data_IF_275345940380
#
_entry.id   IF_275345940380
#
_cell.length_a   1.000
_cell.length_b   1.000
_cell.length_c   1.000
_cell.angle_alpha   90.00
_cell.angle_beta   90.00
_cell.angle_gamma   90.00
#
_symmetry.space_group_name_H-M   'P 1'
#
loop_
_entity.id
_entity.type
_entity.pdbx_description
1 polymer ?
#
# COMPACT_ATOMS: atom_id res chain seq x y z
N UNK A 1 -9.22 7.37 1.90
CA UNK A 1 -8.02 7.09 0.84
C UNK A 1 -6.77 7.61 1.56
N UNK A 2 -6.60 9.17 1.24
CA UNK A 2 -5.63 10.11 1.64
C UNK A 2 -4.78 9.70 2.92
N UNK A 3 -5.50 9.31 4.14
CA UNK A 3 -5.22 8.98 5.20
C UNK A 3 -4.34 7.45 5.20
N UNK A 4 -5.27 6.50 4.89
CA UNK A 4 -4.50 5.00 4.57
C UNK A 4 -3.29 5.45 3.79
N UNK A 5 -3.19 6.42 2.66
CA UNK A 5 -1.80 6.19 1.92
C UNK A 5 -0.70 6.54 3.20
N UNK A 6 -1.18 7.72 3.78
CA UNK A 6 -0.05 8.09 5.10
C UNK A 6 0.37 6.98 6.04
N UNK A 7 -0.71 6.43 6.57
CA UNK A 7 -0.07 5.05 7.34
C UNK A 7 0.27 4.21 6.72
N UNK A 8 0.25 3.43 5.63
CA UNK A 8 1.58 2.84 4.59
C UNK A 8 2.66 3.45 4.53
N UNK A 9 2.68 4.88 4.04
CA UNK A 9 3.92 5.26 4.24
C UNK A 9 5.08 5.41 5.46
N UNK A 10 3.82 6.17 6.69
CA UNK A 10 4.62 5.41 7.35
C UNK A 10 5.15 4.33 8.38
N UNK A 11 4.67 3.09 8.20
CA UNK A 11 4.40 1.95 8.43
C UNK A 11 5.35 1.84 7.75
N UNK A 12 5.43 1.53 6.33
CA UNK A 12 6.86 1.28 5.48
C UNK A 12 8.14 1.70 5.99
N UNK A 13 7.97 2.91 6.68
CA UNK A 13 9.44 3.78 6.89
C UNK A 13 9.60 3.35 8.36
N UNK A 14 8.93 3.34 9.23
CA UNK A 14 9.33 3.51 10.54
C UNK A 14 8.70 1.51 10.98
N UNK A 15 9.64 0.71 10.78
CA UNK A 15 8.78 -0.97 10.76
C UNK A 15 8.46 -1.09 12.22
N UNK A 16 6.89 -0.81 11.97
CA UNK A 16 5.76 -0.89 13.10
C UNK A 16 4.96 -2.01 12.63
N UNK A 17 4.69 -2.78 13.56
CA UNK A 17 3.55 -3.56 14.03
C UNK A 17 2.62 -2.92 13.61
N UNK A 18 1.41 -3.36 12.73
CA UNK A 18 0.30 -2.34 11.78
C UNK A 18 0.72 -2.45 10.23
N UNK A 19 1.27 -2.74 9.40
CA UNK A 19 1.31 -2.97 8.00
C UNK A 19 0.08 -4.04 8.03
N UNK A 20 -0.13 -4.97 8.14
CA UNK A 20 -0.83 -6.19 8.42
C UNK A 20 -2.41 -5.31 8.38
N UNK A 21 -2.67 -4.67 9.68
CA UNK A 21 -4.08 -4.18 8.99
C UNK A 21 -4.57 -3.01 8.14
N UNK A 22 -3.39 -2.25 7.95
CA UNK A 22 -3.27 -1.96 6.79
C UNK A 22 -3.10 -2.27 5.19
N UNK A 23 -2.81 -3.35 5.60
CA UNK A 23 -2.79 -4.55 4.13
C UNK A 23 -4.41 -4.73 3.71
N UNK A 24 -5.30 -5.44 4.69
CA UNK A 24 -6.32 -5.46 5.11
C UNK A 24 -7.29 -4.72 4.85
N UNK A 25 -6.84 -3.35 4.86
CA UNK A 25 -7.70 -1.76 4.41
C UNK A 25 -7.57 -1.81 3.17
N UNK A 26 -6.79 -1.57 2.44
CA UNK A 26 -6.10 -1.91 1.01
C UNK A 26 -6.86 -2.97 0.23
N UNK A 27 -6.93 -4.03 0.16
CA UNK A 27 -8.30 -5.36 0.00
C UNK A 27 -9.04 -4.62 0.16
N UNK A 28 -9.74 -4.17 1.01
CA UNK A 28 -10.98 -3.62 1.28
C UNK A 28 -11.22 -2.72 0.31
N UNK A 29 -10.76 -2.08 -0.01
CA UNK A 29 -10.75 -0.52 -1.04
C UNK A 29 -10.54 -1.07 -2.45
N UNK A 30 -9.80 -2.04 -2.99
CA UNK A 30 -8.93 -2.45 -3.93
C UNK A 30 -10.67 -3.36 -4.60
N UNK A 31 -11.05 -4.15 -3.81
CA UNK A 31 -12.06 -4.94 -4.20
C UNK A 31 -13.62 -4.31 -4.27
N UNK A 32 -13.73 -2.49 -3.53
CA UNK A 32 -15.02 -1.84 -3.12
C UNK A 32 -14.62 -0.78 -4.82
N UNK A 33 -13.54 -0.82 -5.62
CA UNK A 33 -12.99 0.26 -6.19
C UNK A 33 -14.11 -0.61 -7.90
N UNK A 34 -15.12 0.60 -8.40
CA UNK A 34 -15.00 0.46 -9.42
C UNK A 34 -14.76 0.57 -10.46
N UNK A 35 -13.78 1.75 -10.80
CA UNK A 35 -12.42 1.87 -11.45
C UNK A 35 -11.20 1.40 -11.57
N UNK A 36 -10.94 0.52 -12.97
CA UNK A 36 -10.16 -0.15 -13.15
C UNK A 36 -8.45 0.31 -12.79
N UNK A 37 -8.57 1.18 -13.37
CA UNK A 37 -6.93 2.32 -13.35
C UNK A 37 -6.75 2.34 -11.60
N UNK A 38 -7.99 2.34 -10.59
CA UNK A 38 -7.94 2.50 -9.30
C UNK A 38 -7.37 1.04 -8.80
N UNK A 39 -8.15 0.41 -9.26
CA UNK A 39 -7.83 -0.87 -8.71
C UNK A 39 -7.13 -1.97 -9.15
N UNK A 40 -6.32 -1.17 -10.24
CA UNK A 40 -4.96 -2.00 -10.60
C UNK A 40 -3.88 -1.30 -9.48
N UNK A 41 -3.82 -0.02 -9.83
CA UNK A 41 -2.71 0.60 -8.38
C UNK A 41 -2.84 0.66 -7.34
N UNK A 42 -4.36 -0.21 -6.73
CA UNK A 42 -4.07 -0.81 -5.57
C UNK A 42 -3.63 -1.96 -5.20
N UNK A 43 -4.06 -2.71 -6.04
CA UNK A 43 -3.19 -4.26 -6.53
C UNK A 43 -2.62 -4.10 -6.04
N UNK A 44 -1.11 -3.37 -7.07
CA UNK A 44 0.01 -2.54 -7.06
C UNK A 44 0.79 -2.78 -5.69
N UNK A 45 -0.45 -1.71 -5.01
CA UNK A 45 0.20 -1.34 -3.45
C UNK A 45 -0.21 -2.10 -2.42
N UNK A 46 -0.86 -3.17 -2.51
CA UNK A 46 -0.97 -4.39 -1.85
C UNK A 46 -0.09 -5.51 -2.03
N UNK A 47 0.38 -5.48 -3.14
CA UNK A 47 1.83 -6.29 -3.71
C UNK A 47 2.34 -6.04 -3.14
N UNK A 48 2.95 -4.81 -3.15
CA UNK A 48 4.52 -3.57 -2.39
C UNK A 48 4.47 -4.20 -0.62
N UNK A 49 3.17 -4.20 -0.48
CA UNK A 49 3.13 -4.17 1.48
C UNK A 49 3.04 -5.25 1.58
N UNK A 50 2.90 -6.33 1.00
CA UNK A 50 2.77 -7.39 1.25
C UNK A 50 4.36 -8.08 1.47
N UNK A 51 5.33 -7.86 0.04
CA UNK A 51 6.45 -8.08 0.00
C UNK A 51 7.33 -7.41 1.27
N UNK A 52 6.82 -5.91 1.93
CA UNK A 52 7.57 -5.13 2.69
C UNK A 52 6.86 -6.01 3.92
N UNK A 53 5.98 -6.52 4.08
CA UNK A 53 6.05 -7.93 5.42
C UNK A 53 6.97 -8.94 5.33
N UNK A 54 6.55 -9.91 4.14
CA UNK A 54 7.56 -10.86 3.97
C UNK A 54 9.08 -10.35 4.25
N UNK A 55 10.01 -9.54 3.86
CA UNK A 55 11.22 -8.95 3.73
C UNK A 55 11.30 -7.79 3.86
N UNK A 56 11.09 -7.29 5.13
CA UNK A 56 11.34 -6.03 4.83
C UNK A 56 12.62 -5.18 4.82
N UNK A 57 13.37 -4.18 3.79
CA UNK A 57 14.46 -3.66 3.07
C UNK A 57 14.09 -2.38 2.92
N UNK A 58 14.94 -1.16 2.50
CA UNK A 58 14.82 -0.27 1.89
C UNK A 58 14.30 -0.20 0.21
N UNK A 59 14.61 -1.42 -0.34
CA UNK A 59 13.96 -1.36 -1.68
C UNK A 59 12.27 -1.62 -1.75
N UNK A 60 12.21 -2.69 -0.91
CA UNK A 60 10.68 -2.76 -0.34
C UNK A 60 9.83 -1.35 -0.08
N UNK A 61 10.48 -0.80 1.00
CA UNK A 61 10.12 0.31 1.37
C UNK A 61 9.69 1.39 0.39
N UNK A 62 10.84 1.75 -0.83
CA UNK A 62 10.71 2.60 -1.53
C UNK A 62 9.79 1.84 -2.61
N UNK A 63 9.44 0.93 -2.60
CA UNK A 63 8.83 -0.16 -3.53
C UNK A 63 7.30 0.68 -3.10
N UNK A 64 7.17 0.44 -2.09
CA UNK A 64 5.06 0.81 -1.48
C UNK A 64 5.45 2.65 -1.42
N UNK A 65 5.80 3.24 -1.39
CA UNK A 65 5.99 4.66 -1.23
C UNK A 65 6.06 4.66 -3.22
N UNK A 66 6.39 3.88 -4.05
CA UNK A 66 5.99 4.23 -5.31
C UNK A 66 4.43 3.92 -5.73
N UNK A 67 4.32 3.00 -5.17
CA UNK A 67 2.76 2.51 -5.56
C UNK A 67 1.91 3.43 -4.98
N UNK A 68 2.38 3.88 -3.49
CA UNK A 68 1.04 4.67 -3.27
C UNK A 68 1.06 5.97 -3.36
N UNK A 69 1.89 6.77 -4.03
CA UNK A 69 2.18 7.97 -5.25
C UNK A 69 1.20 7.26 -6.50
N UNK A 70 1.17 6.37 -6.90
CA UNK A 70 0.40 5.57 -7.99
C UNK A 70 -1.40 5.79 -7.35
N UNK A 71 -1.42 5.68 -6.43
CA UNK A 71 -2.90 5.10 -6.45
C UNK A 71 -3.20 6.60 -5.52
N UNK A 72 -2.22 7.70 -5.33
CA UNK A 72 -2.45 9.00 -5.27
C UNK A 72 -3.04 9.82 -6.40
N UNK A 73 -2.41 9.28 -7.65
CA UNK A 73 -2.65 10.09 -8.92
C UNK A 73 -3.76 9.94 -9.66
N UNK A 74 -4.58 8.83 -8.83
CA UNK A 74 -5.66 7.73 -10.05
C UNK A 74 -7.48 8.82 -9.15
#
# INVERSE_FOLDING_TARGET
MQQLLREVEKASQVRRSGLEGVLTELRHHRDAASDVGLREALTWLCNAVSRMLSNPNAAHSREVLVAAEAVRRR
#
